data_IF_247689283861
#
_entry.id   IF_247689283861
#
_cell.length_a   1.000
_cell.length_b   1.000
_cell.length_c   1.000
_cell.angle_alpha   90.00
_cell.angle_beta   90.00
_cell.angle_gamma   90.00
#
_symmetry.space_group_name_H-M   'P 1'
#
loop_
_entity.id
_entity.type
_entity.pdbx_description
1 polymer ?
#
# COMPACT_ATOMS: atom_id res chain seq x y z
N UNK A 1 7.32 -20.80 1.22
CA UNK A 1 5.91 -20.40 1.06
C UNK A 1 4.92 -20.84 0.38
N UNK A 2 5.33 -21.01 -0.70
CA UNK A 2 5.14 -21.59 -1.56
C UNK A 2 4.52 -23.51 -1.42
N UNK A 3 5.50 -24.41 -0.70
CA UNK A 3 5.84 -25.55 -0.29
C UNK A 3 4.48 -25.64 0.91
N UNK A 4 4.62 -24.50 1.43
CA UNK A 4 3.46 -24.58 2.82
C UNK A 4 2.24 -24.06 2.63
N UNK A 5 1.69 -23.57 1.54
CA UNK A 5 0.50 -22.94 1.22
C UNK A 5 0.82 -23.27 -0.74
N UNK A 6 0.20 -23.84 -1.13
CA UNK A 6 0.20 -23.63 -2.49
C UNK A 6 -0.43 -22.64 -3.18
N UNK A 7 0.03 -22.13 -4.53
CA UNK A 7 -0.17 -20.97 -5.05
C UNK A 7 -0.78 -21.36 -6.58
N UNK A 8 -2.04 -21.01 -6.74
CA UNK A 8 -2.86 -21.19 -7.88
C UNK A 8 -2.57 -20.25 -8.85
N UNK A 9 -2.29 -19.13 -8.23
CA UNK A 9 -2.53 -17.51 -9.39
C UNK A 9 -0.97 -16.48 -8.56
N UNK A 10 -0.91 -16.70 -9.65
CA UNK A 10 0.39 -15.87 -9.91
C UNK A 10 -0.12 -14.14 -10.39
N UNK A 11 0.05 -13.06 -9.97
CA UNK A 11 -0.68 -11.74 -10.28
C UNK A 11 0.74 -10.91 -10.35
N UNK A 12 1.52 -10.96 -11.27
CA UNK A 12 2.61 -9.64 -11.39
C UNK A 12 2.57 -8.82 -12.39
N UNK A 13 3.20 -7.54 -12.93
CA UNK A 13 3.41 -7.18 -14.01
C UNK A 13 4.52 -7.02 -14.91
N UNK A 14 4.60 -8.77 -15.35
CA UNK A 14 5.86 -9.38 -16.34
C UNK A 14 7.16 -9.14 -15.57
N UNK A 15 8.34 -9.21 -16.98
CA UNK A 15 9.48 -9.43 -16.55
C UNK A 15 9.85 -8.09 -15.55
N UNK A 16 11.43 -8.80 -14.87
CA UNK A 16 11.94 -7.81 -14.21
C UNK A 16 12.47 -6.68 -15.08
N UNK A 17 12.47 -5.29 -14.47
CA UNK A 17 13.34 -4.29 -15.10
C UNK A 17 15.05 -4.50 -13.95
N UNK A 18 14.69 -5.19 -12.81
CA UNK A 18 16.63 -5.29 -12.39
C UNK A 18 18.18 -6.10 -13.08
N UNK A 19 18.64 -5.15 -12.82
CA UNK A 19 19.70 -5.83 -13.88
C UNK A 19 21.17 -6.72 -13.08
N UNK A 20 21.22 -5.88 -11.68
CA UNK A 20 21.84 -6.85 -11.04
C UNK A 20 22.11 -8.43 -10.80
N UNK A 21 22.97 -9.00 -10.54
CA UNK A 21 23.32 -10.84 -10.44
C UNK A 21 21.98 -11.03 -9.40
N UNK A 22 22.31 -11.04 -8.33
CA UNK A 22 21.20 -10.85 -6.96
C UNK A 22 19.63 -10.94 -7.69
N UNK A 23 19.47 -10.07 -8.14
CA UNK A 23 18.17 -9.55 -8.34
C UNK A 23 17.65 -10.71 -10.08
N UNK A 24 18.28 -10.73 -10.68
CA UNK A 24 18.57 -11.76 -11.59
C UNK A 24 18.31 -13.35 -11.12
N UNK A 25 18.77 -13.74 -10.14
CA UNK A 25 18.73 -14.83 -9.50
C UNK A 25 17.31 -15.01 -8.61
N UNK A 26 16.65 -13.90 -8.22
CA UNK A 26 16.39 -14.35 -7.28
C UNK A 26 14.42 -14.06 -8.07
N UNK A 27 14.37 -12.97 -9.10
CA UNK A 27 13.29 -13.15 -10.56
C UNK A 27 13.03 -14.84 -10.85
N UNK A 28 14.59 -15.47 -11.29
CA UNK A 28 14.45 -16.72 -11.67
C UNK A 28 14.00 -17.45 -10.94
N UNK A 29 14.20 -17.70 -9.07
CA UNK A 29 13.96 -18.72 -8.23
C UNK A 29 12.05 -18.18 -8.33
N UNK A 30 11.58 -17.38 -8.58
CA UNK A 30 10.27 -16.77 -8.40
C UNK A 30 9.61 -17.47 -9.78
N UNK A 31 9.94 -17.25 -11.09
CA UNK A 31 9.79 -18.07 -12.70
C UNK A 31 9.51 -19.16 -11.76
N UNK A 32 10.55 -20.06 -11.60
CA UNK A 32 10.31 -21.29 -11.60
C UNK A 32 8.96 -21.96 -10.60
N UNK A 33 8.63 -21.37 -9.86
CA UNK A 33 7.55 -21.09 -9.14
C UNK A 33 6.23 -21.02 -9.67
N UNK A 34 6.24 -19.40 -10.28
CA UNK A 34 5.29 -18.91 -10.68
C UNK A 34 4.70 -19.91 -11.77
N UNK A 35 5.63 -20.06 -12.43
CA UNK A 35 5.24 -21.21 -14.01
C UNK A 35 4.89 -22.41 -13.54
N UNK A 36 4.45 -22.72 -12.22
CA UNK A 36 3.61 -24.25 -12.27
C UNK A 36 2.44 -23.76 -11.67
N UNK A 37 2.07 -22.53 -11.98
CA UNK A 37 0.73 -21.80 -11.77
C UNK A 37 0.03 -20.91 -12.96
N UNK A 38 -0.78 -20.78 -12.96
CA UNK A 38 -1.58 -19.89 -13.56
C UNK A 38 -0.89 -18.11 -13.52
N UNK A 39 -0.43 -17.39 -14.15
CA UNK A 39 0.42 -16.51 -14.49
C UNK A 39 -0.84 -15.12 -15.01
N UNK A 40 -0.68 -14.69 -14.68
CA UNK A 40 -1.41 -12.83 -15.15
C UNK A 40 -0.61 -12.48 -14.75
N UNK A 41 -0.52 -11.73 -15.64
CA UNK A 41 0.04 -10.12 -16.23
C UNK A 41 -0.87 -9.50 -16.58
N UNK A 42 -0.63 -8.32 -15.40
CA UNK A 42 -1.50 -7.42 -15.57
C UNK A 42 -1.40 -5.61 -15.60
N UNK A 43 -2.03 -4.66 -16.20
CA UNK A 43 -1.85 -3.72 -16.78
C UNK A 43 -3.19 -2.54 -15.77
N UNK A 44 -2.74 -1.14 -15.64
CA UNK A 44 -3.59 -0.27 -15.35
C UNK A 44 -5.08 -0.88 -16.10
N UNK A 45 -6.18 -0.67 -14.99
CA UNK A 45 -7.58 -0.52 -15.66
C UNK A 45 -8.06 -2.12 -15.23
N UNK A 46 -7.28 -3.68 -15.41
CA UNK A 46 -7.66 -4.54 -15.28
C UNK A 46 -7.94 -4.71 -13.53
N UNK A 47 -8.81 -6.21 -13.42
CA UNK A 47 -9.54 -6.77 -12.21
C UNK A 47 -9.06 -8.15 -12.27
N UNK A 48 -8.65 -7.63 -10.93
CA UNK A 48 -8.19 -9.47 -10.36
C UNK A 48 -9.61 -10.38 -10.03
N UNK A 49 -9.90 -11.19 -10.84
CA UNK A 49 -11.21 -11.57 -10.47
C UNK A 49 -11.15 -12.37 -9.36
N UNK A 50 -11.34 -12.07 -7.95
CA UNK A 50 -11.94 -12.34 -6.50
C UNK A 50 -13.07 -12.30 -6.61
N UNK A 51 -14.20 -13.24 -6.55
CA UNK A 51 -15.76 -12.99 -6.28
C UNK A 51 -16.00 -12.47 -5.41
N UNK A 52 -17.45 -11.47 -5.45
CA UNK A 52 -17.63 -10.48 -4.57
C UNK A 52 -16.85 -9.38 -3.70
N UNK A 53 -15.60 -9.09 -4.65
CA UNK A 53 -14.79 -7.98 -4.55
C UNK A 53 -14.46 -7.52 -5.48
N UNK A 54 -14.36 -6.30 -6.02
CA UNK A 54 -13.78 -5.45 -6.60
C UNK A 54 -12.23 -4.95 -6.43
N UNK A 55 -11.59 -5.48 -7.74
CA UNK A 55 -10.37 -5.63 -7.30
C UNK A 55 -9.54 -4.91 -8.60
N UNK A 56 -9.39 -3.66 -8.78
CA UNK A 56 -8.75 -2.72 -9.67
C UNK A 56 -6.98 -2.43 -9.71
N UNK A 57 -6.56 -2.68 -10.68
CA UNK A 57 -5.15 -2.48 -11.19
C UNK A 57 -4.94 -0.87 -11.28
N UNK A 58 -4.54 -0.16 -10.60
CA UNK A 58 -3.97 1.01 -10.38
C UNK A 58 -2.79 1.41 -11.25
N UNK A 59 -1.64 0.66 -11.05
CA UNK A 59 -0.60 0.51 -11.34
C UNK A 59 -0.05 -0.55 -12.07
N UNK A 60 0.55 -0.67 -12.89
CA UNK A 60 1.72 -2.16 -13.39
C UNK A 60 2.47 -1.60 -14.14
N UNK A 61 4.20 -2.23 -14.57
CA UNK A 61 4.94 -1.87 -15.19
C UNK A 61 5.61 -0.70 -15.84
N UNK A 62 5.71 0.44 -14.29
CA UNK A 62 5.85 1.71 -14.50
C UNK A 62 4.36 2.72 -15.52
N UNK A 63 3.63 2.16 -15.90
CA UNK A 63 1.91 2.59 -16.18
C UNK A 63 1.06 2.66 -15.38
N UNK A 64 0.58 4.02 -15.21
CA UNK A 64 -0.73 4.19 -13.91
C UNK A 64 -1.94 4.05 -14.80
N UNK A 65 -2.92 3.97 -13.93
CA UNK A 65 -4.46 4.08 -14.84
C UNK A 65 -4.74 5.17 -15.54
N UNK A 66 -5.07 5.30 -16.41
CA UNK A 66 -5.43 6.59 -17.57
C UNK A 66 -6.46 7.49 -16.44
N UNK A 67 -5.94 8.76 -16.81
CA UNK A 67 -6.93 9.71 -15.93
C UNK A 67 -8.51 9.21 -16.57
N UNK A 68 -9.56 9.13 -15.65
CA UNK A 68 -10.59 8.62 -15.81
C UNK A 68 -10.80 10.00 -16.96
N UNK A 69 -12.18 10.08 -17.38
CA UNK A 69 -12.29 11.40 -18.50
C UNK A 69 -12.71 12.47 -17.78
N UNK A 70 -12.11 14.01 -18.38
CA UNK A 70 -11.61 14.96 -18.00
C UNK A 70 -12.84 15.56 -16.56
N UNK A 71 -13.77 14.76 -16.68
CA UNK A 71 -15.04 15.38 -15.31
C UNK A 71 -15.10 14.49 -14.23
N UNK A 72 -14.07 14.11 -13.81
CA UNK A 72 -14.00 13.25 -12.53
C UNK A 72 -12.60 13.48 -11.69
N UNK A 73 -12.35 13.50 -10.41
CA UNK A 73 -11.37 14.48 -9.68
C UNK A 73 -11.36 15.85 -9.45
N UNK A 74 -10.57 16.15 -8.65
CA UNK A 74 -10.00 17.66 -8.45
C UNK A 74 -9.33 18.38 -8.34
N UNK A 75 -9.14 19.36 -8.44
CA UNK A 75 -7.66 19.84 -8.27
C UNK A 75 -6.61 20.23 -6.79
N UNK A 76 -5.78 19.44 -6.85
CA UNK A 76 -4.98 19.24 -5.96
C UNK A 76 -4.16 20.46 -5.25
N UNK A 77 -4.79 21.28 -4.24
CA UNK A 77 -3.90 22.48 -3.75
C UNK A 77 -2.48 21.93 -3.61
N UNK A 78 -2.03 20.62 -2.86
CA UNK A 78 -1.23 20.53 -2.21
C UNK A 78 -0.23 20.02 -3.07
N UNK A 79 -0.10 19.81 -4.59
CA UNK A 79 0.59 20.00 -5.74
C UNK A 79 2.00 20.92 -5.68
N UNK A 80 1.02 22.18 -5.62
CA UNK A 80 2.35 23.11 -5.21
C UNK A 80 3.81 23.04 -4.37
N UNK A 81 3.57 22.39 -3.40
CA UNK A 81 3.89 21.93 -2.61
C UNK A 81 5.19 20.80 -2.71
N UNK A 82 4.90 20.14 -3.57
CA UNK A 82 5.49 19.07 -3.79
C UNK A 82 6.31 19.11 -5.21
N UNK A 83 7.66 18.50 -4.75
CA UNK A 83 8.73 18.23 -6.19
C UNK A 83 8.55 17.10 -6.17
N UNK A 84 9.26 16.78 -7.64
CA UNK A 84 9.23 15.54 -8.01
C UNK A 84 10.99 15.31 -7.80
N UNK A 85 11.01 13.91 -7.22
CA UNK A 85 12.41 13.56 -6.69
C UNK A 85 13.08 12.93 -8.26
N UNK A 86 14.08 11.88 -7.46
CA UNK A 86 14.93 11.44 -8.76
C UNK A 86 13.90 9.97 -8.93
N UNK A 87 13.95 9.83 -10.65
CA UNK A 87 13.26 8.63 -11.48
C UNK A 87 13.84 7.50 -10.57
N UNK A 88 12.80 6.43 -9.98
CA UNK A 88 13.09 5.34 -9.54
C UNK A 88 13.61 4.21 -10.76
N UNK A 89 14.37 3.54 -11.27
CA UNK A 89 14.57 3.32 -12.24
C UNK A 89 14.64 1.80 -12.21
N UNK A 90 14.13 0.88 -11.19
CA UNK A 90 14.01 -0.22 -10.55
C UNK A 90 12.63 -0.45 -10.22
N UNK A 91 11.99 -1.98 -9.67
CA UNK A 91 10.68 -2.30 -9.40
C UNK A 91 9.88 -1.75 -8.65
N UNK A 92 10.36 -1.34 -7.80
CA UNK A 92 9.46 -0.35 -7.20
C UNK A 92 8.85 0.61 -7.85
N UNK A 93 9.18 1.54 -9.05
CA UNK A 93 8.13 1.92 -9.63
C UNK A 93 7.53 1.24 -11.12
N UNK A 94 7.85 -0.20 -10.68
CA UNK A 94 7.10 -0.83 -11.69
C UNK A 94 6.07 -1.78 -10.92
N UNK A 95 5.94 -1.68 -9.54
CA UNK A 95 4.90 -2.07 -8.53
C UNK A 95 3.43 -2.07 -8.77
N UNK A 96 3.06 -3.17 -8.68
CA UNK A 96 1.25 -3.51 -8.77
C UNK A 96 0.84 -2.65 -7.63
N UNK A 97 0.08 -1.67 -7.92
CA UNK A 97 -0.83 -1.03 -7.55
C UNK A 97 -2.64 -1.52 -7.41
N UNK A 98 -3.13 -1.27 -6.36
CA UNK A 98 -4.59 -1.61 -6.00
C UNK A 98 -5.87 -1.31 -5.73
N UNK A 99 -6.55 -1.00 -6.17
CA UNK A 99 -8.04 -0.58 -5.02
C UNK A 99 -8.68 -1.54 -4.62
N UNK A 100 -9.15 -2.16 -3.76
CA UNK A 100 -9.90 -2.86 -3.53
C UNK A 100 -11.23 -2.48 -2.73
N UNK A 101 -12.40 -2.79 -3.12
CA UNK A 101 -13.44 -2.24 -2.78
C UNK A 101 -14.52 -3.51 -2.76
N UNK A 102 -15.10 -3.45 -1.68
CA UNK A 102 -16.27 -4.62 -0.95
C UNK A 102 -17.51 -4.29 -0.57
N UNK A 103 -18.54 -3.88 -1.80
CA UNK A 103 -19.33 -3.08 -0.77
C UNK A 103 -18.98 -1.44 -1.16
N UNK A 104 -19.24 -1.14 0.29
CA UNK A 104 -18.86 0.71 0.22
C UNK A 104 -17.63 0.24 0.74
N UNK A 105 -16.51 -0.38 1.20
CA UNK A 105 -15.47 -0.66 2.26
C UNK A 105 -14.50 -0.15 0.91
N UNK A 106 -13.60 0.75 1.34
CA UNK A 106 -11.83 0.98 0.26
C UNK A 106 -11.04 0.94 0.86
N UNK A 107 -9.92 0.18 0.30
CA UNK A 107 -8.54 -0.09 0.55
C UNK A 107 -7.94 0.20 -0.77
N UNK A 108 -6.58 1.22 0.02
CA UNK A 108 -5.77 1.01 -1.53
C UNK A 108 -4.52 0.80 -1.03
N UNK A 109 -3.84 -0.14 -1.97
CA UNK A 109 -2.57 -0.42 -1.65
C UNK A 109 -1.38 -0.41 -2.81
N UNK A 110 -0.84 0.48 -3.05
CA UNK A 110 0.19 0.58 -4.17
C UNK A 110 1.59 -0.35 -4.13
N UNK A 111 1.44 -1.11 -3.18
CA UNK A 111 2.66 -1.66 -3.06
C UNK A 111 4.00 -0.55 -2.59
N UNK A 112 5.15 -0.52 -3.33
CA UNK A 112 6.55 0.04 -3.20
C UNK A 112 6.40 1.27 -4.13
N UNK A 113 5.33 1.37 -4.63
CA UNK A 113 5.10 2.42 -5.27
C UNK A 113 6.05 3.64 -5.66
N UNK A 114 7.14 4.26 -5.64
CA UNK A 114 8.26 5.49 -5.78
C UNK A 114 7.19 6.48 -5.97
N UNK A 115 8.02 7.57 -5.57
CA UNK A 115 7.23 8.85 -4.99
C UNK A 115 6.96 9.53 -6.56
N UNK A 116 7.39 9.56 -7.56
CA UNK A 116 7.18 10.35 -9.09
C UNK A 116 5.65 9.78 -9.48
N UNK A 117 5.64 8.72 -9.19
CA UNK A 117 4.07 7.39 -9.77
C UNK A 117 3.34 7.73 -8.95
N UNK A 118 3.72 7.81 -7.47
CA UNK A 118 2.18 8.57 -6.79
C UNK A 118 2.03 10.17 -6.97
N UNK A 119 2.85 11.02 -6.94
CA UNK A 119 2.32 12.23 -7.60
C UNK A 119 1.77 12.09 -9.16
N UNK A 120 1.78 11.33 -9.95
CA UNK A 120 1.61 11.39 -11.21
C UNK A 120 -0.02 10.73 -11.04
N UNK A 121 -0.01 10.05 -9.53
CA UNK A 121 -1.58 9.85 -9.87
C UNK A 121 -2.03 10.47 -8.88
N UNK A 122 -1.45 11.99 -8.22
CA UNK A 122 -2.48 12.73 -7.36
C UNK A 122 -2.08 13.84 -8.05
N UNK A 123 -1.25 14.51 -8.96
CA UNK A 123 -1.04 15.82 -9.39
C UNK A 123 -1.15 16.03 -10.60
N UNK A 124 -1.46 17.37 -11.42
CA UNK A 124 -2.18 18.01 -10.39
C UNK A 124 -3.58 18.23 -9.93
N UNK A 125 -4.42 16.96 -10.39
CA UNK A 125 -6.24 16.78 -10.13
C UNK A 125 -5.67 15.23 -9.61
N UNK A 126 -6.35 15.36 -8.11
CA UNK A 126 -6.41 13.90 -7.48
C UNK A 126 -7.76 13.49 -8.00
N UNK A 127 -7.29 12.28 -8.59
CA UNK A 127 -8.70 11.35 -8.84
C UNK A 127 -8.77 9.82 -7.97
N UNK A 128 -8.04 9.55 -7.33
CA UNK A 128 -8.68 8.46 -6.90
C UNK A 128 -9.58 8.49 -5.36
N UNK A 129 -11.10 7.59 -5.13
CA UNK A 129 -11.62 8.00 -4.47
C UNK A 129 -11.15 8.13 -2.80
N UNK A 130 -11.05 8.33 -2.15
CA UNK A 130 -11.45 8.51 -0.89
C UNK A 130 -11.23 6.65 0.03
N UNK A 131 -10.70 6.62 0.89
CA UNK A 131 -10.75 5.31 1.24
C UNK A 131 -10.79 4.98 2.81
N UNK A 132 -11.20 3.53 3.44
CA UNK A 132 -11.51 3.35 4.54
C UNK A 132 -10.08 3.32 4.73
N UNK A 133 -9.47 2.30 4.68
CA UNK A 133 -7.61 1.72 4.95
C UNK A 133 -7.03 2.44 3.71
N UNK A 134 -5.71 2.59 3.90
CA UNK A 134 -4.43 2.88 3.33
C UNK A 134 -3.62 2.15 3.85
N UNK A 135 -3.10 1.10 3.19
CA UNK A 135 -1.56 0.44 3.68
C UNK A 135 -0.55 1.35 2.84
N UNK A 136 0.34 1.43 4.05
CA UNK A 136 1.38 2.65 4.01
C UNK A 136 1.98 1.99 2.26
N UNK A 137 2.16 2.92 1.11
CA UNK A 137 3.20 2.72 0.17
C UNK A 137 4.84 2.32 0.88
N UNK A 138 5.59 1.17 0.10
CA UNK A 138 6.65 1.32 0.27
C UNK A 138 7.10 1.17 1.77
N UNK A 139 6.49 0.67 2.52
CA UNK A 139 6.43 0.69 4.01
C UNK A 139 6.55 1.82 4.57
N UNK A 140 6.18 3.23 4.06
CA UNK A 140 6.69 4.26 4.58
C UNK A 140 7.84 4.57 4.98
N UNK A 141 8.47 4.35 3.43
CA UNK A 141 10.10 5.17 3.93
C UNK A 141 9.72 6.43 2.97
N UNK A 142 10.61 7.15 3.22
CA UNK A 142 10.91 8.43 2.09
C UNK A 142 10.80 8.40 0.79
N UNK A 143 11.09 7.31 0.12
CA UNK A 143 10.65 7.30 -1.12
C UNK A 143 9.22 6.74 -1.59
N UNK A 144 8.39 7.34 -0.67
CA UNK A 144 7.10 7.57 -1.20
C UNK A 144 5.68 7.85 -0.14
N UNK A 145 4.96 8.16 0.00
CA UNK A 145 3.42 8.48 0.55
C UNK A 145 3.98 10.22 0.64
N UNK A 146 3.47 11.00 -0.47
CA UNK A 146 3.63 12.62 -0.45
C UNK A 146 1.79 12.86 0.06
N UNK A 147 2.29 14.02 0.83
CA UNK A 147 1.09 14.53 1.14
C UNK A 147 0.27 14.92 0.12
N UNK A 148 0.45 15.24 -0.60
CA UNK A 148 -0.53 15.39 -2.17
C UNK A 148 -1.12 13.80 -2.35
N UNK A 149 -0.57 12.79 -2.13
CA UNK A 149 -1.23 11.59 -2.23
C UNK A 149 -2.63 11.43 -1.25
N UNK A 150 -1.46 11.16 0.36
CA UNK A 150 -2.51 11.05 1.41
C UNK A 150 -3.64 11.91 1.85
N UNK A 151 -3.30 13.08 2.03
CA UNK A 151 -4.72 13.97 2.32
C UNK A 151 -5.79 13.75 1.48
N UNK A 152 -5.76 13.97 0.74
CA UNK A 152 -7.10 13.33 -0.52
C UNK A 152 -7.70 12.22 -0.62
N UNK A 153 -6.75 11.06 -0.20
CA UNK A 153 -7.16 9.50 0.11
C UNK A 153 -8.20 9.64 1.46
N UNK A 154 -8.09 10.88 2.54
CA UNK A 154 -8.64 10.65 3.52
C UNK A 154 -8.87 9.26 4.12
N UNK A 155 -8.28 9.00 4.17
CA UNK A 155 -8.14 7.38 4.84
C UNK A 155 -8.85 7.68 6.56
N UNK A 156 -9.63 6.60 6.98
CA UNK A 156 -9.65 6.41 8.19
C UNK A 156 -8.89 5.62 9.00
N UNK A 157 -8.01 4.98 8.49
CA UNK A 157 -6.97 4.07 9.03
C UNK A 157 -6.27 3.66 8.51
N UNK A 158 -4.99 4.28 8.74
CA UNK A 158 -3.05 3.77 7.74
C UNK A 158 -2.86 2.62 8.97
N UNK A 159 -2.38 1.69 8.29
CA UNK A 159 -1.69 0.40 8.34
C UNK A 159 -0.32 0.60 7.53
N UNK A 160 0.78 0.90 8.50
CA UNK A 160 1.88 0.73 8.25
C UNK A 160 2.68 -0.43 8.13
N UNK A 161 2.97 -1.04 7.12
CA UNK A 161 3.47 -1.99 7.04
C UNK A 161 4.96 -2.43 6.97
N UNK A 162 5.30 -1.73 7.67
CA UNK A 162 7.06 -1.63 7.85
C UNK A 162 7.72 -2.81 8.86
N UNK A 163 8.68 -3.38 8.85
CA UNK A 163 9.38 -3.83 9.38
C UNK A 163 10.31 -2.81 10.63
N UNK A 164 11.60 -3.51 11.39
CA UNK A 164 11.92 -2.97 12.37
C UNK A 164 13.01 -1.61 11.98
N UNK A 165 13.60 -2.14 10.96
CA UNK A 165 14.36 -1.25 10.26
C UNK A 165 14.61 -0.99 8.73
N UNK A 166 13.09 -0.77 8.13
CA UNK A 166 12.53 -0.66 7.17
C UNK A 166 11.07 -0.03 7.30
N UNK A 167 11.16 1.35 7.17
CA UNK A 167 9.98 2.13 6.90
C UNK A 167 9.40 2.29 7.90
N UNK A 168 9.15 3.75 8.45
CA UNK A 168 8.40 4.67 9.35
C UNK A 168 9.50 5.80 9.30
N UNK A 169 9.18 6.68 8.70
CA UNK A 169 10.19 7.60 8.44
C UNK A 169 9.43 9.00 8.84
N UNK A 170 10.21 9.05 9.66
CA UNK A 170 9.09 10.65 10.48
C UNK A 170 8.19 11.61 9.08
N UNK A 171 8.80 12.04 8.00
CA UNK A 171 7.95 12.75 7.55
C UNK A 171 6.89 12.37 6.75
N UNK A 172 6.93 10.42 7.00
CA UNK A 172 5.60 9.88 6.01
C UNK A 172 5.21 9.98 7.20
N UNK A 173 5.61 9.69 8.54
CA UNK A 173 4.24 9.92 9.80
C UNK A 173 3.88 10.94 10.02
N UNK A 174 4.49 12.35 9.75
CA UNK A 174 3.80 13.80 9.39
C UNK A 174 2.60 13.51 8.50
N UNK A 175 3.37 13.16 7.13
CA UNK A 175 2.01 13.02 6.09
C UNK A 175 1.06 12.17 6.73
N UNK A 176 1.23 11.25 6.77
CA UNK A 176 -0.16 10.40 7.30
C UNK A 176 -0.73 10.86 8.93
N UNK A 177 -0.61 11.89 9.57
CA UNK A 177 -1.28 11.84 10.78
C UNK A 177 -1.57 13.24 10.60
N UNK A 178 -1.29 14.14 9.67
CA UNK A 178 -1.69 15.28 9.38
C UNK A 178 -3.32 15.02 8.65
N UNK A 179 -3.14 13.64 8.28
CA UNK A 179 -4.54 13.39 6.98
C UNK A 179 -5.28 13.72 6.95
N UNK A 180 -6.38 14.48 6.37
CA UNK A 180 -7.74 14.86 6.91
C UNK A 180 -8.95 13.33 7.39
N UNK A 181 -9.27 13.23 8.54
CA UNK A 181 -10.15 12.24 9.10
C UNK A 181 -9.58 11.00 8.94
N UNK A 182 -8.18 11.15 9.47
CA UNK A 182 -7.48 9.54 10.20
C UNK A 182 -8.41 9.59 11.45
N UNK A 183 -8.59 8.53 11.74
CA UNK A 183 -8.54 8.26 13.34
C UNK A 183 -7.99 7.36 14.05
N UNK A 184 -7.12 5.91 13.44
CA UNK A 184 -5.82 5.22 14.24
C UNK A 184 -5.04 5.11 12.71
N UNK A 185 -3.76 4.52 13.65
CA UNK A 185 -3.29 4.17 12.76
C UNK A 185 -2.52 2.84 13.58
N UNK A 186 -2.36 2.09 12.70
CA UNK A 186 -2.27 0.48 12.95
C UNK A 186 -0.79 0.18 12.27
N UNK A 187 0.42 -0.74 13.23
CA UNK A 187 1.67 -0.52 12.81
C UNK A 187 2.15 -2.04 12.87
N UNK A 188 2.84 -2.30 11.69
CA UNK A 188 3.33 -4.04 11.71
C UNK A 188 4.39 -4.39 13.15
N UNK A 189 5.17 -3.26 12.94
CA UNK A 189 6.63 -3.51 13.49
C UNK A 189 6.64 -1.83 13.92
N UNK A 190 7.20 -1.83 15.00
CA UNK A 190 7.90 -0.90 15.52
C UNK A 190 9.01 -0.14 15.04
N UNK A 191 9.16 0.99 14.32
CA UNK A 191 9.99 1.64 13.93
C UNK A 191 11.49 2.38 14.71
N UNK A 192 12.62 1.62 14.32
CA UNK A 192 13.74 2.41 14.95
C UNK A 192 13.85 3.68 14.52
N UNK A 193 13.37 3.82 13.13
CA UNK A 193 13.89 5.01 12.65
C UNK A 193 12.94 6.19 12.84
N UNK A 194 11.63 5.55 13.29
CA UNK A 194 10.46 6.57 13.90
C UNK A 194 10.40 6.83 15.18
N UNK A 195 11.64 6.32 15.98
CA UNK A 195 11.52 6.48 17.58
C UNK A 195 10.39 6.23 18.45
N UNK A 196 10.54 5.99 19.67
CA UNK A 196 9.39 6.51 20.54
C UNK A 196 8.60 7.52 20.36
N UNK A 197 8.66 8.71 19.02
CA UNK A 197 7.79 10.14 19.01
C UNK A 197 6.78 9.57 18.00
N UNK A 198 6.96 8.61 16.97
CA UNK A 198 6.64 8.62 15.16
C UNK A 198 6.02 7.35 15.21
N UNK A 199 5.88 6.33 16.17
CA UNK A 199 5.32 5.13 16.21
C UNK A 199 4.25 5.51 17.06
N UNK A 200 2.99 4.36 16.50
CA UNK A 200 1.73 4.16 16.41
C UNK A 200 1.53 4.11 18.22
N UNK A 201 0.74 3.66 19.26
CA UNK A 201 0.36 3.73 20.26
C UNK A 201 1.18 1.76 20.31
N UNK A 202 1.54 1.79 21.56
CA UNK A 202 2.16 0.12 21.86
C UNK A 202 1.18 -1.11 21.18
N UNK A 203 -0.45 -0.50 21.88
CA UNK A 203 -1.37 -1.53 21.49
C UNK A 203 -1.74 -1.64 20.29
N UNK A 204 -1.37 -0.77 19.60
CA UNK A 204 -2.05 -1.05 17.45
C UNK A 204 -0.32 -1.54 17.10
N UNK A 205 0.93 -1.87 17.28
CA UNK A 205 1.71 -2.25 17.04
C UNK A 205 1.98 -3.85 17.40
N UNK A 206 1.96 -4.28 16.35
CA UNK A 206 1.87 -6.46 16.52
C UNK A 206 3.36 -6.56 16.77
N UNK A 207 3.97 -6.26 16.45
CA UNK A 207 5.55 -6.90 16.66
C UNK A 207 6.69 -5.55 17.53
N UNK A 208 6.43 -5.37 18.98
CA UNK A 208 7.63 -4.46 19.46
C UNK A 208 9.41 -4.61 19.43
N UNK A 209 9.72 -5.56 19.15
CA UNK A 209 11.08 -5.90 19.58
C UNK A 209 11.41 -6.04 17.97
N UNK A 210 13.19 -6.03 17.80
CA UNK A 210 13.73 -6.19 16.03
C UNK A 210 13.70 -7.59 16.10
N UNK A 211 13.73 -8.76 17.23
CA UNK A 211 13.70 -9.71 17.07
C UNK A 211 12.27 -10.33 17.56
N UNK A 212 11.26 -10.72 16.98
CA UNK A 212 9.84 -10.64 17.14
C UNK A 212 9.38 -12.35 16.84
N UNK A 213 8.34 -12.50 17.39
CA UNK A 213 7.61 -14.00 16.79
C UNK A 213 6.98 -13.61 15.25
N UNK A 214 6.71 -12.44 15.28
CA UNK A 214 5.76 -12.01 13.70
C UNK A 214 4.63 -12.59 13.77
N UNK A 215 4.00 -11.77 15.15
CA UNK A 215 2.50 -11.10 14.68
C UNK A 215 1.86 -10.65 14.07
N UNK A 216 0.95 -11.00 13.17
CA UNK A 216 -0.25 -9.99 12.01
C UNK A 216 -1.25 -9.04 12.87
N UNK A 217 -1.53 -8.26 11.59
CA UNK A 217 -2.60 -7.52 12.01
C UNK A 217 -3.67 -8.27 10.70
N UNK A 218 -4.86 -8.57 11.55
CA UNK A 218 -6.51 -8.88 10.83
C UNK A 218 -7.06 -7.70 10.43
N UNK A 219 -7.40 -7.51 9.40
CA UNK A 219 -8.79 -6.49 8.68
C UNK A 219 -10.07 -7.19 8.57
N UNK A 220 -10.72 -6.98 8.77
CA UNK A 220 -12.43 -7.58 8.57
C UNK A 220 -13.01 -6.38 7.67
N UNK A 221 -13.86 -6.15 6.82
CA UNK A 221 -14.30 -5.63 6.93
C UNK A 221 -15.57 -6.47 6.38
N UNK A 222 -17.05 -5.32 6.28
CA UNK A 222 -18.44 -5.41 6.08
C UNK A 222 -18.54 -4.78 4.75
N UNK A 223 -19.44 -4.97 3.98
CA UNK A 223 -19.56 -4.57 3.10
C UNK A 223 -21.09 -3.40 2.94
N UNK A 224 -21.20 -3.14 4.14
CA UNK A 224 -21.78 -1.26 4.57
C UNK A 224 -20.78 -0.21 5.02
N UNK A 225 -19.31 -1.02 4.86
CA UNK A 225 -18.42 0.09 4.73
C UNK A 225 -17.59 0.04 6.04
N UNK A 226 -18.32 -1.08 7.18
CA UNK A 226 -17.89 -0.86 8.68
C UNK A 226 -16.57 -2.18 8.24
N UNK A 227 -15.59 -1.93 8.94
CA UNK A 227 -14.43 -2.95 9.47
C UNK A 227 -14.21 -2.79 10.98
N UNK A 228 -13.39 -3.78 10.95
CA UNK A 228 -12.67 -3.89 12.07
C UNK A 228 -11.11 -4.79 11.96
N UNK A 229 -9.96 -3.73 12.85
CA UNK A 229 -8.64 -4.11 12.72
C UNK A 229 -8.29 -4.82 14.49
N UNK A 230 -7.46 -6.16 14.16
CA UNK A 230 -7.40 -7.18 15.48
C UNK A 230 -5.76 -6.94 15.24
N UNK A 231 -4.96 -6.75 16.18
CA UNK A 231 -3.46 -7.02 17.01
C UNK A 231 -3.61 -8.62 17.04
N UNK A 232 -3.22 -9.38 16.46
CA UNK A 232 -2.62 -10.84 17.08
C UNK A 232 -1.96 -11.31 18.24
N UNK A 233 -1.40 -9.59 18.31
CA UNK A 233 -0.59 -10.26 19.69
C UNK A 233 -0.97 -10.42 20.88
N UNK A 234 -2.38 -8.89 20.91
CA UNK A 234 -2.54 -8.64 22.51
C UNK A 234 -3.88 -8.69 22.34
N UNK A 235 -4.70 -9.56 21.10
CA UNK A 235 -6.03 -8.89 20.87
C UNK A 235 -6.97 -7.86 20.91
N UNK A 236 -6.28 -6.57 20.43
CA UNK A 236 -6.21 -5.20 20.89
C UNK A 236 -7.67 -5.26 19.14
N UNK A 237 -8.30 -4.40 19.47
CA UNK A 237 -9.36 -4.26 18.01
C UNK A 237 -9.90 -3.09 17.87
N UNK A 238 -9.81 -2.85 16.47
CA UNK A 238 -10.42 -1.16 16.47
C UNK A 238 -11.55 -1.66 15.96
N UNK A 239 -12.65 -1.16 15.72
CA UNK A 239 -13.72 -1.17 15.00
C UNK A 239 -14.37 0.66 14.57
N UNK A 240 -14.80 0.39 13.21
CA UNK A 240 -14.78 1.43 12.88
C UNK A 240 -16.12 1.34 11.45
N UNK A 241 -17.24 2.43 12.23
CA UNK A 241 -18.80 2.12 11.92
C UNK A 241 -18.75 2.88 10.32
N UNK A 242 -19.64 2.36 9.25
CA UNK A 242 -19.55 2.93 8.04
C UNK A 242 -20.01 4.77 8.09
N UNK A 243 -18.88 5.28 6.77
CA UNK A 243 -19.30 6.53 7.01
C UNK A 243 -20.63 6.56 5.89
#
# INVERSE_FOLDING_TARGET
>A
MAERSPIVNFVDHGPSVETGQNAVELFESYRQVRDQGRHIVVKPGDKIPIEGLDVEILSAAGELIPAPSADTGFNNPLCAGEQRGVDDPGENAKSVGVMIRFGKFRLLNLGDLSWNGELDMACPVHRLDTVDVFLTTHHGTRMSCPMALVHPLRPRVTIMNNGAKKGGAPEVWRAIRGSPGLEDIWQLHFSVEGSDENNAPREFIANLDEQCEGFGLKLSAGSDGSFTITNARNGRSGTYKPR
#
